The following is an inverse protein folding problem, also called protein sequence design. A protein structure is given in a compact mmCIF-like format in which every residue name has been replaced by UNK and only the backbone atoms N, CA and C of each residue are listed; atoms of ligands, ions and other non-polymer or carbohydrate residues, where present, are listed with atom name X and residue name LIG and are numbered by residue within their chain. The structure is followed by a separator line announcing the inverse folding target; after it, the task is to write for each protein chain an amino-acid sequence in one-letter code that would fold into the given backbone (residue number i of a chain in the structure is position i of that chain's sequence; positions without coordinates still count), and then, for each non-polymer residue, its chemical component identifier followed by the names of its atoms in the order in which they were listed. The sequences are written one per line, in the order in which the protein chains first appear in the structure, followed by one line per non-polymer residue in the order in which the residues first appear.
data_IF_562430327523
#
_entry.id   IF_562430327523
#
_cell.length_a   1.000
_cell.length_b   1.000
_cell.length_c   1.000
_cell.angle_alpha   90.00
_cell.angle_beta   90.00
_cell.angle_gamma   90.00
#
_symmetry.space_group_name_H-M   'P 1'
#
loop_
_entity.id
_entity.type
_entity.pdbx_description
1 polymer ?
#
# COMPACT_ATOMS: atom_id res chain seq x y z
N UNK A 1 -3.69 30.83 3.64
CA UNK A 1 -3.72 30.34 2.19
C UNK A 1 -4.97 29.10 2.15
N UNK A 2 -5.39 29.16 1.40
CA UNK A 2 -6.84 27.86 1.43
C UNK A 2 -5.72 26.56 0.14
N UNK A 3 -6.46 25.42 0.27
CA UNK A 3 -5.79 24.57 -0.12
C UNK A 3 -7.50 24.12 -1.11
N UNK A 4 -7.46 23.31 -2.10
CA UNK A 4 -8.50 22.70 -3.00
C UNK A 4 -8.93 21.89 -2.83
N UNK A 5 -10.12 21.17 -3.05
CA UNK A 5 -10.29 19.64 -2.99
C UNK A 5 -11.25 19.02 -3.86
N UNK A 6 -10.88 17.92 -4.30
CA UNK A 6 -11.88 17.29 -5.35
C UNK A 6 -12.28 15.82 -4.92
N UNK A 7 -13.44 15.51 -5.47
CA UNK A 7 -13.81 13.74 -5.07
C UNK A 7 -13.76 13.16 -6.57
N UNK A 8 -12.94 11.75 -6.39
CA UNK A 8 -12.99 11.22 -7.70
C UNK A 8 -13.69 9.87 -7.40
N UNK A 9 -14.80 9.03 -8.10
CA UNK A 9 -15.03 7.96 -7.69
C UNK A 9 -16.30 7.37 -8.23
N UNK A 10 -17.01 6.24 -8.48
CA UNK A 10 -17.89 5.97 -9.37
C UNK A 10 -18.82 6.47 -8.87
N UNK A 11 -19.88 7.24 -10.25
CA UNK A 11 -21.30 7.49 -9.98
C UNK A 11 -22.28 7.86 -10.83
N UNK A 12 -23.00 7.84 -10.23
CA UNK A 12 -24.22 8.00 -11.68
C UNK A 12 -24.79 9.46 -11.51
N UNK A 13 -24.61 10.51 -12.22
CA UNK A 13 -25.00 11.43 -12.69
C UNK A 13 -25.75 11.71 -13.51
N UNK A 14 -26.37 12.78 -13.75
CA UNK A 14 -27.31 13.19 -15.06
C UNK A 14 -26.51 13.60 -16.46
N UNK A 15 -24.91 13.59 -16.16
CA UNK A 15 -24.21 13.78 -17.87
C UNK A 15 -23.06 12.74 -18.33
N UNK A 16 -23.09 11.77 -16.87
CA UNK A 16 -22.04 10.55 -17.03
C UNK A 16 -22.36 9.38 -15.56
N UNK A 17 -22.18 7.91 -16.69
CA UNK A 17 -22.05 6.89 -15.26
C UNK A 17 -20.80 6.49 -15.65
N UNK A 18 -19.53 5.95 -14.33
CA UNK A 18 -18.67 5.52 -14.02
C UNK A 18 -17.98 6.50 -13.40
N UNK A 19 -16.22 6.23 -13.11
CA UNK A 19 -15.50 6.76 -12.20
C UNK A 19 -15.38 8.13 -13.10
N UNK A 20 -15.30 9.00 -12.10
CA UNK A 20 -15.53 10.16 -12.59
C UNK A 20 -14.78 11.62 -11.72
N UNK A 21 -14.77 12.86 -11.99
CA UNK A 21 -14.75 14.09 -10.81
C UNK A 21 -16.22 14.19 -10.80
N UNK A 22 -16.49 13.21 -9.15
CA UNK A 22 -18.10 14.22 -8.99
C UNK A 22 -18.15 15.33 -8.11
N UNK A 23 -17.05 15.65 -7.65
CA UNK A 23 -17.40 17.14 -6.70
C UNK A 23 -15.90 17.58 -6.76
N UNK A 24 -16.03 19.37 -6.98
CA UNK A 24 -14.69 19.98 -6.19
C UNK A 24 -14.60 21.30 -6.01
N UNK A 25 -13.61 21.85 -5.25
CA UNK A 25 -13.69 23.21 -4.93
C UNK A 25 -13.24 24.41 -6.23
N UNK A 26 -14.20 24.99 -5.95
CA UNK A 26 -14.29 26.20 -7.26
C UNK A 26 -12.92 27.10 -8.20
N UNK A 27 -11.50 26.45 -7.03
CA UNK A 27 -10.39 27.24 -7.09
C UNK A 27 -9.61 25.94 -7.89
N UNK A 28 -10.10 24.74 -8.27
CA UNK A 28 -9.75 23.86 -9.12
C UNK A 28 -9.74 23.81 -10.55
N UNK A 29 -8.75 24.41 -11.20
CA UNK A 29 -8.59 24.66 -12.49
C UNK A 29 -9.33 23.34 -13.90
N UNK A 30 -9.30 23.82 -15.22
CA UNK A 30 -9.88 23.08 -15.47
C UNK A 30 -8.44 21.69 -16.58
N UNK A 31 -7.73 22.17 -16.40
CA UNK A 31 -6.13 21.52 -16.53
C UNK A 31 -6.04 20.65 -15.49
N UNK A 32 -5.90 20.97 -14.28
CA UNK A 32 -6.24 20.54 -12.62
C UNK A 32 -6.62 18.72 -13.06
N UNK A 33 -8.14 19.59 -13.09
CA UNK A 33 -9.19 18.55 -12.95
C UNK A 33 -9.11 17.00 -14.39
N UNK A 34 -9.23 17.67 -15.44
CA UNK A 34 -8.56 16.61 -16.39
C UNK A 34 -7.39 15.74 -15.88
N UNK A 35 -6.62 16.17 -15.37
CA UNK A 35 -5.18 15.23 -14.91
C UNK A 35 -5.61 14.24 -13.59
N UNK A 36 -6.26 15.32 -12.80
CA UNK A 36 -7.18 14.19 -11.80
C UNK A 36 -7.95 13.10 -12.27
N UNK A 37 -8.89 13.28 -13.36
CA UNK A 37 -9.80 12.65 -14.27
C UNK A 37 -8.78 11.16 -14.42
N UNK A 38 -7.81 11.95 -15.30
CA UNK A 38 -7.29 10.96 -16.15
C UNK A 38 -6.30 9.85 -15.51
N UNK A 39 -6.00 10.48 -14.10
CA UNK A 39 -5.10 9.93 -13.25
C UNK A 39 -5.99 8.98 -12.10
N UNK A 40 -7.57 9.11 -11.97
CA UNK A 40 -8.34 8.36 -11.72
C UNK A 40 -8.38 6.90 -11.24
N UNK A 41 -8.11 6.28 -10.05
CA UNK A 41 -8.13 5.23 -9.64
C UNK A 41 -9.58 4.19 -10.46
N UNK A 42 -9.82 3.50 -11.60
CA UNK A 42 -11.15 2.81 -11.81
C UNK A 42 -10.97 1.43 -10.97
N UNK A 43 -12.20 0.64 -10.77
CA UNK A 43 -12.14 -0.32 -10.13
C UNK A 43 -11.04 -1.28 -10.04
N UNK A 44 -11.17 -2.09 -9.01
CA UNK A 44 -9.69 -3.10 -8.80
C UNK A 44 -8.20 -2.41 -9.30
N UNK A 45 -8.33 -0.75 -9.01
CA UNK A 45 -7.13 -0.36 -8.87
C UNK A 45 -6.23 -0.56 -7.85
N UNK A 46 -6.66 -1.17 -6.34
CA UNK A 46 -6.09 -1.22 -4.94
C UNK A 46 -5.16 -2.59 -5.09
N UNK A 47 -4.35 -2.84 -4.82
CA UNK A 47 -3.82 -3.86 -4.58
C UNK A 47 -3.78 -4.86 -3.63
N UNK A 48 -4.17 -3.98 -2.45
CA UNK A 48 -4.89 -5.02 -1.18
C UNK A 48 -6.22 -5.39 -1.42
N UNK A 49 -6.55 -6.70 -0.80
CA UNK A 49 -7.74 -7.18 -0.51
C UNK A 49 -8.56 -6.91 0.54
N UNK A 50 -9.43 -6.75 0.79
CA UNK A 50 -10.56 -6.10 1.87
C UNK A 50 -10.67 -4.98 2.35
N UNK A 51 -11.27 -4.88 2.97
CA UNK A 51 -12.35 -3.37 3.59
C UNK A 51 -10.82 -2.61 3.54
N UNK A 52 -9.93 -3.02 4.34
CA UNK A 52 -8.46 -2.43 4.71
C UNK A 52 -7.83 -1.94 3.70
N UNK A 53 -8.35 -1.63 2.65
CA UNK A 53 -7.60 -1.60 1.50
C UNK A 53 -7.84 0.03 1.28
N UNK A 54 -6.46 0.38 1.36
CA UNK A 54 -6.43 1.58 1.19
C UNK A 54 -4.72 2.18 0.21
N UNK A 55 -4.79 3.68 -0.44
CA UNK A 55 -3.53 4.45 -0.65
C UNK A 55 -3.75 5.85 -0.31
N UNK A 56 -2.35 5.96 -0.52
CA UNK A 56 -1.86 7.17 -0.25
C UNK A 56 -0.70 7.69 -1.71
N UNK A 57 -1.61 8.39 -2.12
CA UNK A 57 -0.81 8.87 -3.36
C UNK A 57 -0.26 10.51 -3.26
N UNK A 58 0.84 10.80 -4.08
CA UNK A 58 0.85 12.50 -4.22
C UNK A 58 1.83 12.42 -5.93
N UNK A 59 1.58 13.39 -6.42
CA UNK A 59 2.19 14.31 -7.90
C UNK A 59 1.73 15.64 -7.84
N UNK A 60 2.65 15.96 -9.04
CA UNK A 60 2.55 17.48 -9.22
C UNK A 60 1.36 16.85 -10.50
N UNK A 61 0.80 18.09 -10.37
CA UNK A 61 0.16 18.60 -11.24
C UNK A 61 0.15 19.89 -12.18
N UNK A 62 -0.46 19.78 -13.53
CA UNK A 62 -0.04 20.80 -14.30
C UNK A 62 -0.13 22.48 -13.92
N UNK A 63 -1.00 22.50 -13.43
CA UNK A 63 -1.13 23.65 -12.71
C UNK A 63 -0.43 24.49 -11.73
N UNK A 64 0.63 23.56 -11.39
CA UNK A 64 1.62 23.76 -10.78
C UNK A 64 1.45 23.14 -9.16
N UNK A 65 -0.05 23.13 -8.53
CA UNK A 65 -0.29 22.21 -7.57
C UNK A 65 0.01 21.29 -7.09
N UNK A 66 0.39 20.89 -6.05
CA UNK A 66 0.51 19.14 -5.68
C UNK A 66 -0.54 18.49 -5.13
N UNK A 67 -1.18 17.46 -5.56
CA UNK A 67 -2.36 16.47 -5.71
C UNK A 67 -1.43 15.28 -4.48
N UNK A 68 -2.34 15.94 -3.17
CA UNK A 68 -1.99 14.46 -2.10
C UNK A 68 -3.58 14.29 -2.00
N UNK A 69 -3.35 12.81 -2.00
CA UNK A 69 -4.93 12.09 -1.64
C UNK A 69 -4.93 10.96 -1.30
N UNK A 70 -6.17 10.21 -1.34
CA UNK A 70 -5.98 8.92 -0.14
C UNK A 70 -7.02 8.12 -1.24
N UNK A 71 -6.97 7.38 -1.74
CA UNK A 71 -8.08 5.69 -1.90
C UNK A 71 -8.22 5.08 -0.85
N UNK A 72 -9.67 4.64 -0.83
CA UNK A 72 -10.21 3.36 -0.14
C UNK A 72 -10.84 2.97 -0.84
N UNK A 73 -11.80 1.68 -0.33
CA UNK A 73 -12.77 1.13 -0.94
C UNK A 73 -14.05 1.96 -0.17
N UNK A 74 -15.22 2.18 -0.77
CA UNK A 74 -16.27 2.57 0.07
C UNK A 74 -17.59 2.56 -0.19
N UNK A 75 -18.47 1.73 0.31
CA UNK A 75 -19.81 1.57 -0.34
C UNK A 75 -19.57 0.38 -1.65
N UNK A 76 -21.27 0.27 -2.45
CA UNK A 76 -21.54 -0.43 -2.64
C UNK A 76 -21.08 0.27 -4.22
N UNK A 77 -20.50 -0.30 -5.51
CA UNK A 77 -20.24 0.23 -6.96
C UNK A 77 -21.86 0.18 -7.41
N UNK A 78 -22.09 1.43 -7.52
CA UNK A 78 -23.61 1.79 -8.48
C UNK A 78 -24.42 0.65 -9.63
N UNK A 79 -23.04 -0.14 -9.99
CA UNK A 79 -23.42 -0.73 -10.95
C UNK A 79 -24.13 -1.99 -10.95
N UNK A 80 -24.28 -1.88 -9.36
CA UNK A 80 -24.77 -3.75 -8.62
C UNK A 80 -23.88 -4.77 -9.04
N UNK A 81 -23.23 -4.97 -9.55
CA UNK A 81 -21.94 -5.98 -9.77
C UNK A 81 -21.16 -6.43 -8.33
N UNK A 82 -21.54 -6.32 -6.95
CA UNK A 82 -21.04 -6.26 -5.81
C UNK A 82 -19.53 -6.13 -5.66
N UNK A 83 -18.95 -5.13 -6.44
CA UNK A 83 -17.60 -4.73 -6.59
C UNK A 83 -17.84 -3.53 -5.42
N UNK A 84 -16.99 -3.02 -5.00
CA UNK A 84 -16.93 -2.24 -4.00
C UNK A 84 -16.17 -0.76 -4.58
N UNK A 85 -16.70 0.07 -4.37
CA UNK A 85 -16.51 1.27 -4.69
C UNK A 85 -15.42 2.03 -4.47
N UNK A 86 -14.31 2.32 -5.54
CA UNK A 86 -13.35 3.03 -5.35
C UNK A 86 -13.29 4.57 -4.94
N UNK A 87 -13.13 4.91 -3.53
CA UNK A 87 -13.26 6.75 -3.27
C UNK A 87 -12.10 6.96 -3.00
N UNK A 88 -11.46 8.40 -3.91
CA UNK A 88 -10.57 8.98 -3.75
C UNK A 88 -10.83 10.73 -3.45
N UNK A 89 -10.38 10.83 -2.10
CA UNK A 89 -10.20 12.29 -1.80
C UNK A 89 -8.78 12.85 -1.93
N UNK A 90 -9.33 13.86 -2.92
CA UNK A 90 -7.62 14.70 -3.39
C UNK A 90 -7.76 15.79 -2.85
N UNK A 91 -6.78 16.20 -2.03
CA UNK A 91 -6.42 17.62 -1.84
C UNK A 91 -5.08 18.30 -2.70
N UNK A 92 -5.49 19.63 -3.10
CA UNK A 92 -4.39 20.26 -4.07
C UNK A 92 -3.60 21.42 -3.64
N UNK A 93 -2.89 21.17 -3.35
CA UNK A 93 -2.01 21.98 -2.08
C UNK A 93 -0.99 22.76 -3.08
N UNK A 94 -1.06 23.94 -2.85
CA UNK A 94 0.01 24.95 -3.81
C UNK A 94 1.55 24.62 -2.58
N UNK A 95 2.37 24.65 -3.66
CA UNK A 95 4.00 24.46 -3.27
C UNK A 95 4.91 25.17 -2.14
N UNK A 96 4.20 26.56 -1.99
CA UNK A 96 4.24 27.40 -0.55
C UNK A 96 3.53 26.87 0.68
N UNK A 97 2.60 26.50 0.62
CA UNK A 97 2.06 26.08 1.56
C UNK A 97 2.38 24.29 2.39
N UNK A 98 2.65 23.80 1.08
CA UNK A 98 3.19 21.96 1.43
C UNK A 98 4.74 22.73 2.21
N UNK A 99 5.67 23.30 1.87
CA UNK A 99 6.53 24.05 2.55
C UNK A 99 6.28 24.09 3.85
N UNK A 100 5.29 24.49 4.34
CA UNK A 100 5.35 25.28 5.54
C UNK A 100 5.10 23.59 6.32
N UNK A 101 4.66 22.54 5.57
CA UNK A 101 4.76 20.98 6.04
C UNK A 101 6.14 20.53 6.11
N UNK A 102 7.29 21.18 5.82
CA UNK A 102 8.36 20.87 5.37
C UNK A 102 8.68 19.29 3.93
N UNK A 103 7.71 19.88 3.22
CA UNK A 103 7.17 19.30 1.62
C UNK A 103 6.63 17.47 2.05
N UNK A 104 6.18 17.37 3.52
CA UNK A 104 6.25 16.05 3.59
C UNK A 104 4.44 15.75 3.57
N UNK A 105 3.46 15.42 2.46
CA UNK A 105 2.16 15.47 1.95
C UNK A 105 1.61 14.33 2.97
N UNK A 106 1.99 13.75 3.53
CA UNK A 106 1.36 12.78 4.84
C UNK A 106 1.11 13.77 5.99
N UNK A 107 1.59 14.77 6.28
CA UNK A 107 1.47 15.83 7.11
C UNK A 107 0.72 16.88 7.04
N UNK A 108 0.14 17.12 5.62
CA UNK A 108 -0.81 17.95 4.93
C UNK A 108 -1.82 17.15 5.54
N UNK A 109 -2.27 15.55 5.01
CA UNK A 109 -3.33 14.52 4.98
C UNK A 109 -3.77 14.86 6.91
N UNK A 110 -2.62 14.73 7.59
CA UNK A 110 -2.87 14.42 9.22
C UNK A 110 -3.99 15.64 9.16
N UNK A 111 -3.49 17.50 8.79
CA UNK A 111 -3.96 18.02 9.51
C UNK A 111 -5.51 18.33 8.80
N UNK A 112 -5.51 18.14 7.26
CA UNK A 112 -6.56 17.75 6.94
C UNK A 112 -7.97 16.64 7.89
N UNK A 113 -7.17 15.59 7.94
CA UNK A 113 -8.37 14.57 9.10
C UNK A 113 -8.50 15.18 10.27
N UNK A 114 -7.31 15.78 11.23
CA UNK A 114 -7.52 16.55 12.59
C UNK A 114 -8.52 17.41 12.26
N UNK A 115 -8.95 18.29 11.32
CA UNK A 115 -10.10 18.80 11.08
C UNK A 115 -11.05 18.53 9.86
N UNK A 116 -11.49 17.02 9.97
CA UNK A 116 -12.57 16.28 9.88
C UNK A 116 -12.97 16.87 8.34
N UNK A 117 -12.16 17.04 7.39
CA UNK A 117 -12.41 17.20 6.27
C UNK A 117 -11.86 16.32 5.41
N UNK A 118 -11.36 15.47 5.62
CA UNK A 118 -11.06 14.01 5.23
C UNK A 118 -11.82 12.99 5.04
N UNK A 119 -12.95 12.96 5.59
CA UNK A 119 -14.01 11.74 5.82
C UNK A 119 -14.47 11.54 4.53
N UNK A 120 -14.76 10.07 4.40
CA UNK A 120 -15.53 9.25 3.39
C UNK A 120 -17.33 9.59 3.22
N UNK A 121 -17.71 10.58 1.99
CA UNK A 121 -18.83 10.83 2.00
C UNK A 121 -20.13 9.48 1.07
N UNK A 122 -20.86 9.15 1.54
CA UNK A 122 -21.45 8.04 1.44
C UNK A 122 -22.41 8.55 -0.32
N UNK A 123 -22.83 9.52 -0.03
CA UNK A 123 -23.11 10.71 -0.87
C UNK A 123 -22.27 11.77 -1.36
N UNK A 124 -21.16 12.17 -1.94
CA UNK A 124 -20.80 13.13 -2.42
C UNK A 124 -21.17 14.21 -2.71
N UNK A 125 -21.01 15.28 -2.01
CA UNK A 125 -21.86 17.30 -2.29
C UNK A 125 -21.50 17.69 -3.65
N UNK A 126 -21.84 17.85 -4.34
CA UNK A 126 -21.99 18.76 -5.34
C UNK A 126 -20.48 19.42 -5.52
N UNK A 127 -20.46 19.97 -4.98
CA UNK A 127 -20.02 21.35 -4.32
C UNK A 127 -18.96 21.24 -3.03
N UNK A 128 -17.11 21.16 -3.55
CA UNK A 128 -16.49 21.15 -1.85
C UNK A 128 -16.11 22.30 -1.67
N UNK A 129 -15.93 22.65 -0.38
CA UNK A 129 -15.44 24.60 0.09
C UNK A 129 -14.10 24.13 0.47
N UNK A 130 -12.94 25.04 0.04
CA UNK A 130 -11.57 25.21 0.16
C UNK A 130 -11.60 25.03 1.57
N UNK A 131 -10.56 24.60 1.74
CA UNK A 131 -9.42 24.06 3.30
C UNK A 131 -8.87 25.00 3.46
N UNK A 132 -8.60 26.03 4.84
CA UNK A 132 -7.68 26.90 5.52
C UNK A 132 -6.90 25.24 6.32
N UNK A 133 -5.79 25.20 5.73
CA UNK A 133 -5.21 23.96 7.36
C UNK A 133 -4.41 24.77 7.76
N UNK A 134 -4.28 24.13 9.40
CA UNK A 134 -3.68 24.73 10.42
C UNK A 134 -2.10 23.80 10.47
N UNK A 135 -1.19 24.42 11.54
CA UNK A 135 -0.15 23.74 11.90
C UNK A 135 1.39 23.97 10.59
N UNK A 136 2.11 22.85 11.06
CA UNK A 136 3.15 22.81 10.07
C UNK A 136 4.17 21.36 11.14
N UNK A 137 5.24 20.89 10.04
CA UNK A 137 5.74 19.72 10.13
C UNK A 137 7.24 20.04 10.56
N UNK A 138 7.68 19.04 11.38
CA UNK A 138 8.97 19.10 11.21
C UNK A 138 9.95 18.66 10.38
N UNK A 139 10.91 19.18 10.02
CA UNK A 139 11.83 18.26 8.58
C UNK A 139 12.04 16.97 8.78
N UNK A 140 12.59 16.65 9.89
CA UNK A 140 12.56 15.22 10.24
C UNK A 140 11.25 14.46 11.18
N UNK A 141 10.75 13.56 11.42
CA UNK A 141 10.11 12.88 12.06
C UNK A 141 10.97 11.98 13.00
N UNK A 142 11.57 12.11 13.93
CA UNK A 142 12.47 10.86 14.88
C UNK A 142 11.33 10.06 15.15
N UNK A 143 10.27 10.28 15.60
CA UNK A 143 10.25 9.08 16.37
C UNK A 143 9.62 8.08 15.59
N UNK A 144 8.88 7.86 14.27
CA UNK A 144 8.91 7.72 12.70
C UNK A 144 10.22 6.92 12.46
N UNK A 145 11.19 7.46 12.50
CA UNK A 145 12.31 7.22 12.37
C UNK A 145 13.03 5.84 12.77
N UNK A 146 12.51 5.80 14.58
CA UNK A 146 12.55 4.88 15.27
C UNK A 146 11.83 3.62 15.09
N UNK A 147 10.73 3.82 14.76
CA UNK A 147 9.87 2.93 14.53
C UNK A 147 10.42 1.86 13.45
N UNK A 148 11.30 2.63 12.14
CA UNK A 148 11.62 1.87 11.23
C UNK A 148 13.28 1.78 11.27
N UNK A 149 13.40 1.05 12.26
CA UNK A 149 14.87 1.18 12.33
C UNK A 149 15.53 -0.09 12.25
N UNK A 150 14.18 -0.86 12.12
CA UNK A 150 14.62 -2.95 12.20
C UNK A 150 16.07 -3.03 10.82
N UNK A 151 16.73 -3.81 11.06
CA UNK A 151 17.74 -4.37 9.83
C UNK A 151 16.87 -4.28 8.16
N UNK A 152 15.68 -4.84 8.20
CA UNK A 152 15.08 -4.99 7.06
C UNK A 152 14.49 -3.85 6.50
N UNK A 153 13.90 -3.34 7.09
CA UNK A 153 13.39 -1.79 6.40
C UNK A 153 14.56 -0.84 6.95
N UNK A 154 15.58 -1.04 7.10
CA UNK A 154 17.18 0.22 7.37
C UNK A 154 17.29 -0.12 5.45
N UNK A 155 17.84 -1.66 5.21
CA UNK A 155 18.12 -1.65 3.82
C UNK A 155 17.04 -1.23 2.98
N UNK A 156 15.80 -1.98 3.23
CA UNK A 156 15.06 -1.38 2.26
C UNK A 156 14.56 0.05 2.18
N UNK A 157 14.49 0.98 2.65
CA UNK A 157 15.27 2.32 2.82
C UNK A 157 15.95 2.64 1.48
N UNK A 158 17.78 2.03 2.20
CA UNK A 158 18.35 2.36 1.37
C UNK A 158 18.52 2.31 0.52
N UNK A 159 17.97 1.19 0.16
CA UNK A 159 18.00 0.41 -1.49
C UNK A 159 16.91 1.34 -2.15
N UNK A 160 16.20 1.94 -1.65
CA UNK A 160 14.62 2.40 -2.49
C UNK A 160 15.39 4.18 -2.81
N UNK A 161 16.37 4.63 -1.67
CA UNK A 161 16.50 6.09 -1.82
C UNK A 161 17.79 5.91 -3.19
N UNK A 162 18.60 4.47 -3.14
CA UNK A 162 19.30 4.73 -4.24
C UNK A 162 19.35 4.84 -5.78
N UNK A 163 17.69 4.13 -5.82
CA UNK A 163 17.34 3.96 -7.04
C UNK A 163 16.33 5.12 -7.48
N UNK A 164 15.57 5.96 -6.11
CA UNK A 164 14.99 6.87 -6.64
C UNK A 164 16.06 8.76 -6.64
N UNK A 165 17.26 8.25 -6.50
CA UNK A 165 18.25 9.18 -6.80
C UNK A 165 18.95 8.95 -8.23
N UNK A 166 18.27 8.02 -8.36
CA UNK A 166 18.82 7.64 -10.18
C UNK A 166 17.77 7.73 -11.11
N UNK A 167 16.64 8.61 -10.46
CA UNK A 167 15.63 8.51 -11.05
C UNK A 167 14.68 7.91 -12.00
N UNK A 168 14.86 5.82 -11.48
CA UNK A 168 14.76 5.06 -11.79
C UNK A 168 13.41 4.58 -10.79
N UNK A 169 12.01 4.13 -12.05
CA UNK A 169 10.62 4.06 -11.75
C UNK A 169 10.57 2.70 -10.70
N UNK A 170 10.45 2.53 -9.43
CA UNK A 170 10.72 1.89 -8.35
C UNK A 170 9.43 1.50 -7.77
N UNK A 171 9.42 -0.23 -7.78
CA UNK A 171 8.55 -0.74 -7.28
C UNK A 171 8.84 -1.76 -6.02
N UNK A 172 8.30 -1.45 -4.63
CA UNK A 172 8.71 -1.99 -3.94
C UNK A 172 7.23 -2.79 -2.98
N UNK A 173 7.55 -4.36 -2.76
CA UNK A 173 6.78 -4.97 -2.47
C UNK A 173 7.08 -5.67 -0.87
N UNK A 174 6.23 -4.99 -0.08
CA UNK A 174 6.30 -5.32 1.11
C UNK A 174 5.32 -5.55 2.21
N UNK A 175 5.65 -6.44 2.87
CA UNK A 175 4.60 -6.61 4.53
C UNK A 175 4.25 -5.70 5.19
N UNK A 176 5.49 -4.78 5.37
CA UNK A 176 5.59 -3.04 6.17
C UNK A 176 4.09 -2.01 5.79
N UNK A 177 3.96 -1.89 7.06
CA UNK A 177 2.84 -0.49 6.59
C UNK A 177 3.45 0.24 5.95
N UNK A 178 3.09 0.50 4.32
CA UNK A 178 3.29 0.79 3.20
C UNK A 178 3.53 2.53 3.28
N UNK A 179 2.62 2.98 4.08
CA UNK A 179 2.37 4.84 4.29
C UNK A 179 3.40 5.07 5.38
N UNK A 180 3.99 4.23 6.14
CA UNK A 180 4.89 4.66 7.06
C UNK A 180 5.92 4.28 6.36
N UNK A 181 6.04 3.53 5.58
CA UNK A 181 7.42 3.29 5.29
C UNK A 181 7.67 4.09 3.96
N UNK A 182 6.92 5.07 3.17
CA UNK A 182 7.02 5.92 2.11
C UNK A 182 6.93 6.91 3.20
N UNK A 183 6.67 7.75 4.40
CA UNK A 183 6.83 8.62 5.08
C UNK A 183 8.22 8.47 5.44
N UNK A 184 8.67 7.70 6.30
CA UNK A 184 9.94 7.55 6.64
C UNK A 184 11.14 7.75 5.04
N UNK A 185 10.74 7.19 4.36
CA UNK A 185 11.54 7.55 3.10
C UNK A 185 11.54 8.86 2.60
N UNK A 186 10.54 9.73 2.80
CA UNK A 186 10.33 11.19 2.82
C UNK A 186 11.46 11.67 3.71
N UNK A 187 11.04 11.29 4.94
CA UNK A 187 11.97 12.00 5.83
C UNK A 187 13.10 11.78 6.03
N UNK A 188 13.86 10.41 4.89
CA UNK A 188 15.46 10.48 4.58
C UNK A 188 15.42 11.71 3.55
N UNK A 189 14.21 12.32 3.42
CA UNK A 189 15.15 13.01 2.19
C UNK A 189 15.46 13.87 2.54
N UNK A 190 16.34 14.90 1.62
CA UNK A 190 16.28 16.67 1.84
C UNK A 190 14.71 17.27 1.41
N UNK A 191 14.35 18.02 2.16
CA UNK A 191 13.14 18.50 2.48
C UNK A 191 12.87 19.42 0.50
N UNK A 192 13.74 19.72 0.06
CA UNK A 192 13.17 20.18 -1.36
C UNK A 192 13.29 19.47 -2.30
N UNK A 193 13.64 17.92 -2.15
CA UNK A 193 13.82 16.80 -2.99
C UNK A 193 12.59 15.62 -3.03
N UNK A 194 11.70 16.01 -1.53
CA UNK A 194 10.43 15.31 -1.30
C UNK A 194 9.54 15.43 -2.32
N UNK A 195 9.54 16.47 -3.20
CA UNK A 195 8.59 17.03 -3.90
C UNK A 195 9.13 16.77 -5.23
N UNK A 196 10.15 15.95 -5.52
CA UNK A 196 10.56 15.72 -6.64
C UNK A 196 9.69 14.30 -7.52
N UNK A 197 9.34 13.74 -6.52
CA UNK A 197 9.07 12.21 -7.22
C UNK A 197 7.82 11.89 -7.15
N UNK A 198 6.84 10.75 -7.58
CA UNK A 198 5.38 11.15 -7.39
C UNK A 198 5.69 9.55 -6.78
N UNK A 199 4.00 9.28 -6.45
CA UNK A 199 4.83 7.48 -5.53
C UNK A 199 2.88 7.34 -5.16
N UNK A 200 2.70 6.10 -5.18
CA UNK A 200 1.18 5.43 -4.42
C UNK A 200 1.88 4.31 -3.59
N UNK A 201 0.97 4.45 -2.37
CA UNK A 201 1.15 2.99 -1.26
C UNK A 201 0.35 2.21 -1.55
N UNK A 202 -0.33 2.03 -2.49
CA UNK A 202 -1.38 1.12 -2.43
C UNK A 202 -2.15 0.68 -4.05
N UNK A 203 -2.21 1.79 -4.93
CA UNK A 203 -2.42 1.58 -6.28
C UNK A 203 -1.44 0.57 -7.11
N UNK A 204 -2.73 -0.28 -7.94
CA UNK A 204 -1.70 -1.18 -9.25
C UNK A 204 -1.04 -0.38 -9.93
N UNK A 205 0.31 -0.28 -10.73
CA UNK A 205 1.09 0.11 -11.63
C UNK A 205 0.43 0.29 -12.81
N UNK A 206 -0.34 1.58 -13.02
CA UNK A 206 -0.70 1.65 -14.26
C UNK A 206 -0.39 2.41 -15.11
N UNK A 207 -0.35 2.34 -16.71
CA UNK A 207 0.27 3.30 -17.60
C UNK A 207 -0.31 4.99 -17.51
N UNK A 208 -1.53 4.65 -17.42
CA UNK A 208 -2.45 6.17 -17.09
C UNK A 208 -2.13 6.74 -16.07
N UNK A 209 -1.95 5.77 -15.02
CA UNK A 209 -1.22 6.96 -13.83
C UNK A 209 0.29 6.78 -13.67
N UNK A 210 0.94 7.37 -13.98
CA UNK A 210 2.56 6.94 -13.71
C UNK A 210 3.07 7.48 -12.67
N UNK A 211 3.39 6.64 -12.00
CA UNK A 211 4.44 7.38 -10.56
C UNK A 211 5.31 6.44 -10.63
N UNK A 212 6.45 7.35 -10.14
CA UNK A 212 8.22 7.08 -10.14
C UNK A 212 8.32 6.23 -8.75
N UNK A 213 7.39 5.68 -7.90
CA UNK A 213 7.56 4.79 -7.04
C UNK A 213 6.32 4.64 -6.22
N UNK A 214 6.21 3.18 -6.64
CA UNK A 214 5.02 2.41 -5.89
C UNK A 214 5.03 1.12 -4.46
N UNK A 215 4.53 1.38 -3.54
CA UNK A 215 4.61 0.06 -2.61
C UNK A 215 3.37 -0.39 -2.87
N UNK A 216 3.44 -1.47 -2.92
CA UNK A 216 2.83 -2.97 -3.19
C UNK A 216 2.85 -3.82 -2.47
N UNK A 217 1.35 -3.99 -1.30
CA UNK A 217 1.64 -5.95 -1.01
C UNK A 217 2.40 -6.74 -1.52
N UNK A 218 2.90 -8.02 -0.97
CA UNK A 218 3.43 -9.10 -1.64
C UNK A 218 2.43 -9.71 -2.27
N UNK A 219 2.41 -9.77 -4.02
CA UNK A 219 1.55 -10.40 -4.60
C UNK A 219 2.39 -11.43 -5.73
N UNK A 220 2.56 -12.68 -5.58
CA UNK A 220 3.83 -13.44 -6.27
C UNK A 220 3.11 -13.60 -8.03
N UNK A 221 1.82 -12.54 -8.46
CA UNK A 221 1.28 -12.25 -9.92
C UNK A 221 1.39 -11.05 -10.32
N UNK A 222 1.81 -10.32 -9.31
CA UNK A 222 2.32 -9.06 -9.72
C UNK A 222 4.22 -8.46 -9.33
N UNK A 223 4.12 -9.25 -8.55
CA UNK A 223 5.98 -9.26 -8.75
C UNK A 223 5.89 -9.78 -10.19
N UNK A 224 5.80 -11.21 -10.63
CA UNK A 224 6.40 -11.68 -11.95
C UNK A 224 5.70 -10.85 -13.42
N UNK A 225 5.03 -9.93 -13.08
CA UNK A 225 5.01 -8.84 -13.99
C UNK A 225 5.27 -8.02 -13.83
N UNK A 226 5.58 -7.06 -12.70
CA UNK A 226 6.36 -5.91 -12.77
C UNK A 226 7.97 -6.26 -12.94
N UNK A 227 8.76 -8.00 -12.48
CA UNK A 227 10.07 -8.19 -12.93
C UNK A 227 10.40 -8.28 -14.56
N UNK A 228 8.77 -8.64 -15.20
CA UNK A 228 9.01 -8.87 -16.95
C UNK A 228 8.69 -6.96 -17.39
N UNK A 229 8.53 -6.69 -16.48
CA UNK A 229 8.79 -4.30 -17.12
C UNK A 229 9.84 -4.18 -16.45
N UNK A 230 10.58 -3.90 -17.66
CA UNK A 230 11.67 -3.75 -17.89
C UNK A 230 12.21 -2.39 -17.24
N UNK A 231 10.92 -1.31 -17.41
CA UNK A 231 11.49 -0.30 -16.72
C UNK A 231 10.70 0.00 -15.50
N UNK A 232 10.53 -0.80 -14.70
CA UNK A 232 10.23 -0.50 -13.02
C UNK A 232 11.56 -1.60 -12.74
N UNK A 233 12.00 -1.20 -11.49
CA UNK A 233 13.03 -1.85 -10.59
C UNK A 233 12.11 -2.58 -9.43
N UNK A 234 12.56 -4.05 -9.35
CA UNK A 234 11.08 -4.50 -8.55
C UNK A 234 12.99 -4.71 -6.79
N UNK A 235 12.21 -3.53 -5.92
CA UNK A 235 12.49 -4.36 -4.30
C UNK A 235 11.40 -5.09 -3.39
N UNK A 236 12.40 -6.06 -2.98
CA UNK A 236 11.37 -6.41 -1.72
C UNK A 236 12.11 -7.19 -0.61
N UNK A 237 11.17 -7.27 0.57
CA UNK A 237 12.25 -7.67 1.70
C UNK A 237 13.19 -8.46 1.31
N UNK A 238 13.17 -9.76 0.96
CA UNK A 238 13.86 -10.49 0.66
C UNK A 238 15.54 -10.62 0.04
N UNK A 239 14.93 -9.35 -0.67
CA UNK A 239 16.22 -9.07 -1.41
C UNK A 239 17.37 -8.48 -0.79
N UNK A 240 16.63 -7.17 0.36
CA UNK A 240 17.55 -6.19 0.85
C UNK A 240 18.69 -7.24 1.78
N UNK A 241 18.53 -8.37 2.00
CA UNK A 241 19.98 -8.84 2.68
C UNK A 241 20.78 -9.39 1.76
N UNK A 242 20.79 -9.00 0.31
CA UNK A 242 21.34 -9.60 -0.62
C UNK A 242 22.21 -8.57 -1.80
N UNK A 243 20.99 -7.12 -1.45
CA UNK A 243 21.64 -5.98 -1.56
C UNK A 243 22.35 -5.23 -0.74
N UNK A 244 23.59 -5.74 -0.35
CA UNK A 244 24.83 -4.39 0.46
C UNK A 244 24.23 -3.57 0.38
N UNK A 245 24.10 -3.11 1.70
CA UNK A 245 23.99 -1.64 1.81
C UNK A 245 25.13 -0.75 0.81
N UNK A 246 24.25 0.15 -0.42
CA UNK A 246 25.07 0.98 -0.99
C UNK A 246 26.09 1.67 -0.17
N UNK A 247 27.47 1.51 0.12
CA UNK A 247 28.97 2.39 1.06
C UNK A 247 28.97 3.53 0.46
N UNK A 248 27.82 4.56 -0.12
CA UNK A 248 28.13 5.31 -0.87
C UNK A 248 26.88 6.16 -1.10
N UNK A 249 27.11 7.35 -1.55
CA UNK A 249 25.96 8.39 -1.58
C UNK A 249 25.54 8.53 -0.90
N UNK A 250 23.91 9.05 -0.86
CA UNK A 250 23.31 10.11 -0.19
C UNK A 250 22.27 8.40 0.54
N UNK A 251 21.88 7.26 -0.18
CA UNK A 251 21.69 5.85 0.48
C UNK A 251 22.29 5.69 1.62
N UNK A 252 24.02 5.27 1.30
CA UNK A 252 24.96 5.13 2.49
C UNK A 252 24.85 5.72 3.50
N UNK A 253 24.85 6.82 3.09
CA UNK A 253 25.07 8.06 4.57
C UNK A 253 23.75 7.81 5.59
N UNK A 254 22.44 7.85 4.93
CA UNK A 254 20.89 7.11 5.21
C UNK A 254 21.40 6.00 6.20
N UNK A 255 21.75 5.05 5.40
CA UNK A 255 21.87 4.22 6.22
C UNK A 255 22.98 3.95 7.51
N UNK A 256 24.43 4.05 7.38
CA UNK A 256 25.03 4.70 8.72
C UNK A 256 24.19 5.31 9.45
N UNK A 257 23.67 6.43 9.28
CA UNK A 257 23.01 6.75 10.72
C UNK A 257 21.67 6.22 11.09
N UNK A 258 20.90 5.54 10.13
CA UNK A 258 20.26 4.76 11.10
C UNK A 258 20.67 3.17 11.55
N UNK A 259 21.90 2.65 11.26
CA UNK A 259 22.62 1.93 11.93
C UNK A 259 23.22 2.00 13.11
N UNK A 260 23.42 3.27 12.96
CA UNK A 260 23.99 3.91 14.10
C UNK A 260 22.98 4.29 15.29
N UNK A 261 21.86 4.41 15.16
CA UNK A 261 20.88 5.06 16.03
C UNK A 261 21.02 6.25 16.47
N UNK A 262 21.81 6.97 15.66
CA UNK A 262 21.88 8.73 16.07
C UNK A 262 20.78 9.76 15.31
N UNK A 263 19.49 9.44 15.44
CA UNK A 263 18.68 10.16 15.12
C UNK A 263 18.52 11.92 15.33
N UNK A 264 18.87 11.68 16.23
CA UNK A 264 19.03 13.25 16.27
C UNK A 264 20.22 14.15 15.57
N UNK A 265 21.41 13.71 15.57
CA UNK A 265 22.38 14.23 14.70
C UNK A 265 22.10 13.65 13.10
N UNK A 266 21.17 12.76 12.74
CA UNK A 266 20.86 12.56 11.28
C UNK A 266 19.70 14.10 11.23
N UNK A 267 18.70 14.35 12.15
CA UNK A 267 18.34 15.37 12.04
C UNK A 267 18.90 17.24 12.04
N UNK A 268 19.49 16.76 12.36
CA UNK A 268 20.53 18.34 12.71
C UNK A 268 21.32 18.29 11.13
N UNK A 269 21.68 17.51 10.76
CA UNK A 269 22.56 17.05 9.53
C UNK A 269 21.82 17.51 8.25
N UNK A 270 20.23 16.78 8.36
CA UNK A 270 19.26 17.41 7.56
C UNK A 270 18.97 18.90 7.10
N UNK A 271 18.42 19.76 8.59
CA UNK A 271 18.83 20.98 8.42
C UNK A 271 19.84 21.74 8.18
N UNK A 272 21.05 21.39 8.23
CA UNK A 272 22.46 21.75 7.47
C UNK A 272 22.69 21.49 5.65
N UNK A 273 21.74 20.50 5.31
CA UNK A 273 21.67 20.47 3.65
C UNK A 273 21.45 22.22 3.17
N UNK A 274 22.13 22.59 1.78
CA UNK A 274 21.86 23.41 1.30
C UNK A 274 20.44 23.39 0.71
N UNK A 275 19.69 24.45 0.64
CA UNK A 275 19.13 24.91 0.09
C UNK A 275 18.65 24.77 -1.42
N UNK A 276 18.14 24.32 -2.49
CA UNK A 276 18.35 24.15 -4.20
C UNK A 276 18.99 23.02 -4.65
N UNK A 277 19.39 21.50 -3.46
CA UNK A 277 19.74 20.61 -4.13
C UNK A 277 19.26 19.77 -5.20
N UNK A 278 20.32 19.67 -6.20
CA UNK A 278 19.88 18.46 -7.27
C UNK A 278 20.01 17.26 -6.65
N UNK A 279 20.10 16.15 -7.16
CA UNK A 279 19.44 14.71 -7.11
C UNK A 279 20.77 14.17 -7.45
N UNK A 280 21.94 15.25 -7.85
CA UNK A 280 23.21 14.93 -8.44
C UNK A 280 24.07 15.22 -7.12
N UNK A 281 24.06 16.59 -6.75
CA UNK A 281 24.83 16.91 -5.70
C UNK A 281 24.05 16.36 -4.31
N UNK A 282 22.86 15.88 -4.68
CA UNK A 282 22.53 14.94 -3.17
C UNK A 282 23.39 13.97 -2.49
N UNK A 283 24.46 13.03 -3.61
CA UNK A 283 25.00 11.81 -3.79
C UNK A 283 26.06 12.44 -3.35
N UNK A 284 26.45 13.53 -3.69
CA UNK A 284 28.15 14.27 -3.62
C UNK A 284 28.12 14.56 -1.90
N UNK A 285 27.17 14.97 -1.48
CA UNK A 285 26.81 15.66 -0.09
C UNK A 285 26.67 14.44 0.20
N UNK A 286 25.70 13.19 0.57
CA UNK A 286 26.35 11.67 1.26
C UNK A 286 27.61 11.24 1.52
N UNK A 287 28.29 11.40 0.41
CA UNK A 287 29.68 11.20 0.46
C UNK A 287 30.52 12.04 1.11
N UNK A 288 30.35 13.16 1.16
CA UNK A 288 30.68 13.76 1.77
C UNK A 288 30.86 13.65 3.39
N UNK A 289 29.51 13.90 4.09
CA UNK A 289 29.60 13.46 5.30
C UNK A 289 29.47 12.01 5.62
N UNK A 290 29.28 10.95 4.95
CA UNK A 290 29.89 9.63 5.35
C UNK A 290 31.28 9.53 5.38
N UNK A 291 32.56 10.29 5.18
CA UNK A 291 33.67 10.55 4.93
C UNK A 291 33.49 11.38 6.55
N UNK A 292 32.93 12.22 7.06
CA UNK A 292 33.06 13.22 8.21
C UNK A 292 32.65 12.03 9.30
N UNK A 293 31.77 11.00 9.00
CA UNK A 293 31.07 10.12 10.51
C UNK A 293 32.41 9.49 11.46
N UNK A 294 32.29 9.39 12.39
CA UNK A 294 33.54 8.99 13.51
C UNK A 294 33.43 6.93 13.07
N UNK A 295 34.56 6.65 12.62
CA UNK A 295 35.05 5.10 12.64
C UNK A 295 33.92 4.23 13.37
N UNK A 296 33.46 4.69 14.52
CA UNK A 296 32.34 3.76 15.08
C UNK A 296 31.12 3.65 14.90
N UNK A 297 30.61 4.10 13.60
CA UNK A 297 29.59 4.83 12.86
C UNK A 297 29.80 4.08 11.43
N UNK A 298 30.62 4.07 11.18
CA UNK A 298 30.84 3.52 9.80
C UNK A 298 30.35 1.99 9.73
N UNK A 299 29.62 1.80 9.06
CA UNK A 299 28.95 0.35 8.38
C UNK A 299 30.37 -0.91 8.14
N UNK A 300 30.55 -1.96 9.20
CA UNK A 300 31.73 -2.81 9.27
C UNK A 300 31.94 -2.60 7.75
N UNK A 301 33.10 -3.08 6.88
CA UNK A 301 33.10 -3.15 5.41
C UNK A 301 32.63 -4.80 5.66
N UNK A 302 31.94 -4.69 4.38
CA UNK A 302 30.84 -5.47 4.17
C UNK A 302 31.84 -6.38 3.99
N UNK A 303 31.73 -7.87 4.85
CA UNK A 303 33.16 -9.21 4.60
C UNK A 303 32.39 -9.34 3.06
N UNK A 304 33.33 -9.46 2.33
CA UNK A 304 32.77 -9.60 0.55
C UNK A 304 32.93 -11.24 1.03
N UNK A 305 31.52 -11.01 0.44
CA UNK A 305 31.06 -13.30 0.41
C UNK A 305 32.04 -13.82 -0.13
N UNK A 306 33.51 -14.25 0.10
CA UNK A 306 34.03 -14.84 -0.65
C UNK A 306 33.31 -15.66 -1.60
N UNK A 307 33.22 -15.57 -2.64
CA UNK A 307 32.32 -16.11 -3.90
C UNK A 307 32.63 -17.31 -3.61
N UNK A 308 31.41 -18.84 -3.40
CA UNK A 308 31.44 -20.13 -3.21
C UNK A 308 32.39 -20.41 -4.48
N UNK A 309 33.27 -20.90 -4.05
CA UNK A 309 34.47 -21.57 -5.90
C UNK A 309 33.79 -22.62 -6.33
N UNK A 310 32.55 -21.94 -7.19
CA UNK A 310 31.49 -23.00 -8.28
C UNK A 310 33.17 -23.89 -8.82
N UNK A 311 33.25 -24.96 -8.16
CA UNK A 311 33.84 -26.66 -9.27
C UNK A 311 32.95 -26.32 -10.80
N UNK A 312 34.39 -26.41 -11.89
CA UNK A 312 33.35 -25.98 -12.89
C UNK A 312 33.44 -27.52 -12.95
N UNK A 313 31.93 -28.00 -13.50
CA UNK A 313 31.68 -29.11 -13.99
C UNK A 313 31.27 -28.99 -15.59
N UNK A 314 32.05 -29.66 -16.27
CA UNK A 314 31.90 -29.39 -18.08
C UNK A 314 30.71 -30.27 -17.89
N UNK A 315 29.95 -29.52 -18.37
CA UNK A 315 28.57 -29.92 -19.48
C UNK A 315 28.11 -30.14 -20.49
N UNK A 316 27.82 -30.49 -21.79
CA UNK A 316 27.70 -30.05 -22.83
C UNK A 316 26.57 -29.48 -23.31
N UNK A 317 26.92 -28.50 -24.21
CA UNK A 317 25.67 -27.88 -24.51
C UNK A 317 24.51 -28.70 -26.00
N UNK A 318 23.71 -28.41 -26.00
CA UNK A 318 23.03 -28.98 -26.53
C UNK A 318 22.58 -27.72 -27.86
N UNK A 319 23.22 -27.74 -29.06
CA UNK A 319 22.78 -27.14 -30.45
C UNK A 319 21.42 -27.41 -31.05
N UNK A 320 20.64 -26.97 -30.97
CA UNK A 320 19.49 -26.80 -31.76
C UNK A 320 18.35 -25.38 -32.04
N UNK A 321 18.93 -24.93 -33.16
CA UNK A 321 18.31 -23.70 -33.56
C UNK A 321 17.54 -23.77 -35.12
N UNK A 322 15.92 -23.88 -34.68
CA UNK A 322 15.26 -23.59 -36.04
C UNK A 322 14.69 -22.63 -35.91
N UNK A 323 14.69 -22.50 -36.93
CA UNK A 323 14.24 -20.97 -37.93
C UNK A 323 12.53 -20.82 -38.25
N UNK A 324 12.02 -19.94 -37.72
CA UNK A 324 10.86 -19.59 -38.53
C UNK A 324 9.68 -18.61 -37.69
N UNK A 325 9.03 -17.36 -38.13
CA UNK A 325 8.68 -16.92 -39.55
C UNK A 325 8.44 -15.46 -38.92
N UNK A 326 9.49 -14.64 -39.86
CA UNK A 326 9.03 -13.25 -39.68
C UNK A 326 7.97 -12.74 -41.62
N UNK A 327 6.97 -12.55 -40.84
CA UNK A 327 6.22 -11.96 -42.33
C UNK A 327 4.40 -11.78 -41.93
N UNK A 328 4.04 -10.34 -41.14
CA UNK A 328 2.91 -9.84 -41.55
C UNK A 328 2.72 -8.35 -40.99
N UNK A 329 3.41 -7.26 -41.65
CA UNK A 329 3.19 -5.97 -41.31
C UNK A 329 2.62 -5.73 -42.90
N UNK A 330 0.86 -5.47 -42.09
CA UNK A 330 0.00 -4.68 -43.01
C UNK A 330 -1.12 -3.88 -42.23
N UNK A 331 -0.95 -2.79 -41.94
CA UNK A 331 -2.17 -1.43 -41.99
C UNK A 331 -3.28 -1.50 -40.92
N UNK A 332 -3.38 -1.44 -40.20
CA UNK A 332 -3.95 -0.42 -39.15
C UNK A 332 -4.15 1.24 -39.07
N UNK A 333 -5.22 0.99 -39.44
CA UNK A 333 -6.07 2.72 -39.43
C UNK A 333 -5.32 3.80 -38.25
N UNK A 334 -5.60 4.82 -38.61
CA UNK A 334 -4.96 5.77 -37.28
C UNK A 334 -5.97 6.25 -36.67
N UNK A 335 -6.95 6.48 -36.96
CA UNK A 335 -8.11 7.57 -36.48
C UNK A 335 -9.36 6.55 -35.84
N UNK A 336 -9.60 5.44 -35.30
CA UNK A 336 -10.25 4.63 -34.81
C UNK A 336 -10.08 3.96 -33.39
N UNK A 337 -9.66 5.41 -32.73
CA UNK A 337 -10.11 5.50 -31.35
C UNK A 337 -11.20 5.08 -30.55
N UNK A 338 -12.58 3.64 -30.70
CA UNK A 338 -13.39 3.95 -29.95
C UNK A 338 -13.18 4.16 -28.08
N UNK A 339 -14.20 5.20 -27.33
CA UNK A 339 -13.85 5.78 -26.45
C UNK A 339 -14.87 4.35 -25.56
N UNK A 340 -13.77 3.50 -24.76
CA UNK A 340 -14.43 2.88 -23.68
C UNK A 340 -15.32 3.38 -22.77
N UNK A 341 -15.56 4.69 -22.58
CA UNK A 341 -17.04 5.30 -21.90
C UNK A 341 -18.09 5.73 -22.58
N UNK A 342 -18.16 4.42 -24.00
CA UNK A 342 -19.80 4.73 -24.75
C UNK A 342 -20.15 3.82 -24.15
N UNK A 343 -21.56 4.79 -23.34
CA UNK A 343 -22.55 4.13 -22.70
C UNK A 343 -23.37 2.61 -23.13
N UNK A 344 -23.38 1.31 -22.64
CA UNK A 344 -23.91 0.43 -23.02
C UNK A 344 -24.99 0.43 -23.53
N UNK A 345 -25.95 0.15 -24.06
CA UNK A 345 -26.95 -0.76 -24.07
C UNK A 345 -27.79 -1.24 -22.86
N UNK A 346 -28.89 -0.72 -21.97
CA UNK A 346 -29.69 -1.01 -21.03
C UNK A 346 -30.31 -2.44 -21.81
N UNK A 347 -29.53 -3.46 -21.00
CA UNK A 347 -30.40 -5.02 -20.50
C UNK A 347 -31.32 -5.04 -19.75
N UNK A 348 -32.43 -5.47 -20.22
CA UNK A 348 -33.58 -5.42 -19.37
C UNK A 348 -33.87 -6.71 -18.37
N UNK A 349 -34.10 -6.37 -17.29
CA UNK A 349 -34.13 -8.38 -16.50
C UNK A 349 -35.11 -9.10 -16.82
N UNK A 350 -35.02 -10.54 -16.16
CA UNK A 350 -35.68 -11.01 -16.17
C UNK A 350 -35.72 -11.36 -14.21
N UNK A 351 -36.87 -11.79 -14.15
CA UNK A 351 -37.29 -11.43 -12.47
C UNK A 351 -36.52 -12.37 -11.48
N UNK A 352 -36.80 -12.49 -10.09
CA UNK A 352 -36.13 -12.42 -9.06
C UNK A 352 -35.94 -13.91 -8.83
N UNK A 353 -35.35 -14.54 -7.86
CA UNK A 353 -35.01 -15.70 -7.29
C UNK A 353 -34.58 -15.73 -5.93
N UNK A 354 -34.79 -15.76 -4.75
CA UNK A 354 -34.32 -15.55 -3.49
C UNK A 354 -33.63 -15.89 -2.93
N UNK A 355 -32.37 -15.69 -2.02
CA UNK A 355 -31.56 -16.28 -1.35
C UNK A 355 -30.18 -15.67 -0.85
N UNK A 356 -29.90 -15.53 0.28
CA UNK A 356 -29.16 -15.39 1.99
C UNK A 356 -28.16 -13.79 1.39
N UNK A 357 -27.68 -13.09 1.99
CA UNK A 357 -26.63 -12.06 2.04
C UNK A 357 -25.10 -12.91 2.24
N UNK A 358 -24.21 -11.98 1.36
CA UNK A 358 -22.82 -12.69 1.43
C UNK A 358 -21.96 -12.27 2.43
N UNK A 359 -21.43 -13.00 3.13
CA UNK A 359 -20.06 -12.77 3.94
C UNK A 359 -18.92 -11.95 2.93
N UNK A 360 -18.29 -11.65 3.36
CA UNK A 360 -17.29 -10.47 2.91
C UNK A 360 -15.95 -11.63 2.41
N UNK A 361 -15.58 -11.79 1.65
CA UNK A 361 -14.81 -12.79 1.11
C UNK A 361 -13.23 -12.46 1.81
N UNK A 362 -12.61 -13.04 3.09
CA UNK A 362 -11.57 -13.39 3.06
C UNK A 362 -10.60 -14.56 2.03
N UNK A 363 -9.77 -13.66 2.09
CA UNK A 363 -8.40 -14.34 1.30
C UNK A 363 -8.20 -16.07 1.58
N UNK A 364 -8.26 -16.74 0.52
CA UNK A 364 -8.14 -18.27 1.28
C UNK A 364 -8.91 -18.88 2.09
N UNK A 365 -9.82 -19.67 2.30
CA UNK A 365 -10.43 -20.39 3.26
C UNK A 365 -8.42 -21.27 4.24
N UNK A 366 -9.01 -21.06 5.64
CA UNK A 366 -8.12 -22.28 6.13
C UNK A 366 -8.12 -23.28 5.89
N UNK A 367 -9.39 -23.59 5.77
CA UNK A 367 -8.97 -25.28 5.19
C UNK A 367 -8.43 -25.68 3.79
N UNK A 368 -8.97 -24.33 2.98
CA UNK A 368 -7.92 -24.33 1.80
C UNK A 368 -6.53 -24.14 1.41
N UNK A 369 -5.94 -23.83 2.49
CA UNK A 369 -4.55 -23.28 2.71
C UNK A 369 -3.78 -24.22 3.31
N UNK A 370 -4.37 -25.08 4.45
CA UNK A 370 -3.94 -26.04 5.57
C UNK A 370 -4.48 -27.75 4.86
N UNK A 371 -4.82 -27.89 3.45
CA UNK A 371 -5.79 -29.26 3.88
C UNK A 371 -4.87 -30.41 2.59
N UNK A 372 -3.92 -29.76 1.52
CA UNK A 372 -3.39 -30.38 0.88
C UNK A 372 -3.28 -31.91 1.39
N UNK A 373 -3.00 -32.79 2.08
CA UNK A 373 -2.51 -33.93 2.49
C UNK A 373 -3.48 -34.92 3.11
N UNK A 374 -4.80 -34.39 3.40
CA UNK A 374 -5.86 -35.29 4.37
C UNK A 374 -7.60 -34.59 4.56
N UNK A 375 -8.25 -35.01 3.08
CA UNK A 375 -9.34 -34.78 3.47
C UNK A 375 -10.15 -34.69 4.71
N UNK A 376 -10.14 -35.68 5.41
CA UNK A 376 -10.72 -35.52 6.89
C UNK A 376 -10.49 -34.21 7.86
N UNK A 377 -9.24 -34.26 8.04
CA UNK A 377 -9.02 -32.59 8.37
C UNK A 377 -9.52 -31.61 7.62
N UNK A 378 -9.61 -31.29 6.49
CA UNK A 378 -10.00 -30.03 5.61
C UNK A 378 -11.96 -29.82 6.10
N UNK A 379 -12.68 -31.03 6.24
CA UNK A 379 -14.00 -30.80 6.65
C UNK A 379 -14.03 -30.41 8.16
N UNK A 380 -13.35 -30.62 8.80
CA UNK A 380 -12.80 -30.61 10.39
C UNK A 380 -12.37 -28.81 10.34
N UNK A 381 -11.44 -28.14 9.56
CA UNK A 381 -10.97 -27.20 9.52
C UNK A 381 -12.34 -26.48 9.01
N UNK A 382 -12.92 -26.80 7.99
CA UNK A 382 -13.98 -25.41 7.41
C UNK A 382 -14.99 -25.68 8.34
N UNK A 383 -14.85 -27.11 9.43
CA UNK A 383 -16.21 -26.86 10.48
C UNK A 383 -16.24 -25.85 11.48
N UNK A 384 -14.76 -25.68 11.91
CA UNK A 384 -13.87 -24.71 12.57
C UNK A 384 -14.21 -23.71 12.70
N UNK A 385 -13.61 -22.95 11.03
CA UNK A 385 -13.87 -21.64 9.81
C UNK A 385 -15.19 -20.93 10.38
N UNK A 386 -16.11 -21.82 9.99
CA UNK A 386 -17.44 -21.38 10.15
C UNK A 386 -17.77 -21.36 11.61
N UNK A 387 -17.19 -22.39 12.52
CA UNK A 387 -17.50 -22.17 13.98
C UNK A 387 -16.72 -20.32 14.89
N UNK A 388 -15.98 -20.52 14.14
CA UNK A 388 -15.01 -19.26 14.95
C UNK A 388 -16.11 -18.23 14.03
N UNK A 389 -16.30 -17.93 13.06
CA UNK A 389 -16.68 -16.70 12.82
C UNK A 389 -18.47 -16.73 13.10
N UNK A 390 -18.89 -17.59 13.52
CA UNK A 390 -20.42 -17.45 14.27
C UNK A 390 -20.10 -16.87 15.08
N UNK A 391 -19.54 -17.67 15.92
CA UNK A 391 -18.85 -17.20 17.60
C UNK A 391 -18.46 -15.35 17.79
N UNK A 392 -17.74 -15.28 16.62
CA UNK A 392 -17.00 -13.80 16.81
C UNK A 392 -17.89 -12.94 16.23
N UNK A 393 -19.29 -13.47 15.48
CA UNK A 393 -20.18 -12.95 14.92
C UNK A 393 -21.60 -12.60 16.01
N UNK A 394 -20.79 -13.47 17.21
CA UNK A 394 -22.09 -13.17 18.48
C UNK A 394 -23.00 -14.38 19.15
N UNK A 395 -22.86 -15.14 18.30
CA UNK A 395 -23.73 -16.29 18.07
C UNK A 395 -23.55 -17.72 19.56
N UNK A 396 -23.69 -17.23 20.20
CA UNK A 396 -23.15 -18.21 21.60
C UNK A 396 -23.53 -19.21 21.62
N UNK A 397 -24.10 -19.86 20.93
CA UNK A 397 -24.33 -21.50 19.86
C UNK A 397 -23.24 -21.86 19.72
N UNK A 398 -22.20 -21.17 19.00
CA UNK A 398 -21.25 -21.22 17.49
C UNK A 398 -19.99 -21.15 18.77
N UNK A 399 -20.03 -20.34 19.72
CA UNK A 399 -19.24 -20.13 21.09
C UNK A 399 -19.11 -21.57 22.09
N UNK A 400 -20.61 -22.13 21.92
CA UNK A 400 -20.60 -23.52 22.83
C UNK A 400 -19.68 -24.32 22.02
N UNK A 401 -19.89 -24.64 20.90
CA UNK A 401 -20.01 -25.49 20.19
C UNK A 401 -18.35 -25.14 19.60
N UNK A 402 -17.93 -24.35 19.70
CA UNK A 402 -15.86 -23.97 19.43
C UNK A 402 -15.01 -24.66 20.47
N UNK A 403 -16.17 -24.26 21.88
CA UNK A 403 -15.38 -24.93 23.10
C UNK A 403 -15.13 -26.64 23.31
N UNK A 404 -16.05 -26.92 22.58
CA UNK A 404 -15.96 -28.56 22.28
C UNK A 404 -14.85 -29.00 21.34
N UNK A 405 -15.47 -28.36 20.03
CA UNK A 405 -14.45 -28.33 18.50
C UNK A 405 -13.29 -28.39 18.32
N UNK A 406 -12.79 -27.14 19.35
CA UNK A 406 -11.36 -26.54 18.86
C UNK A 406 -10.35 -27.79 19.58
N UNK A 407 -10.55 -27.93 21.02
CA UNK A 407 -10.37 -29.22 21.54
C UNK A 407 -9.42 -30.77 20.76
N UNK A 408 -10.93 -31.16 20.34
CA UNK A 408 -10.71 -31.93 19.63
C UNK A 408 -10.02 -32.09 18.31
N UNK A 409 -9.93 -31.01 17.50
CA UNK A 409 -9.46 -30.39 16.06
C UNK A 409 -8.07 -30.34 16.47
N UNK A 410 -7.59 -29.57 17.46
CA UNK A 410 -6.41 -29.88 17.94
C UNK A 410 -5.53 -31.37 18.29
N UNK A 411 -6.56 -32.52 18.87
CA UNK A 411 -5.77 -33.60 19.07
C UNK A 411 -5.07 -34.55 18.17
N UNK A 412 -5.98 -33.65 16.48
CA UNK A 412 -6.26 -34.30 14.95
C UNK A 412 -5.07 -33.66 14.42
N UNK A 413 -4.58 -32.12 14.39
CA UNK A 413 -3.42 -31.80 13.61
C UNK A 413 -2.21 -31.50 14.15
N UNK A 414 -1.19 -31.73 13.43
CA UNK A 414 0.12 -31.14 13.82
C UNK A 414 0.04 -30.20 14.27
N UNK A 415 1.43 -30.06 15.00
CA UNK A 415 1.58 -28.68 15.87
C UNK A 415 1.84 -27.52 14.51
N UNK A 416 2.12 -27.99 13.70
CA UNK A 416 2.31 -26.42 12.28
C UNK A 416 1.28 -25.73 12.19
N UNK A 417 0.36 -26.86 12.15
CA UNK A 417 -1.00 -26.72 11.47
C UNK A 417 -2.06 -25.72 12.22
N UNK A 418 -1.69 -26.41 13.91
CA UNK A 418 -2.21 -25.31 14.91
C UNK A 418 -1.83 -24.01 14.87
N UNK A 419 -0.37 -23.83 15.26
CA UNK A 419 0.03 -22.37 14.92
C UNK A 419 -0.54 -21.38 14.17
N UNK A 420 -0.34 -22.05 13.12
CA UNK A 420 -0.88 -21.10 11.71
C UNK A 420 -2.58 -20.93 11.63
N UNK A 421 -2.94 -22.52 11.99
CA UNK A 421 -4.77 -22.01 12.14
C UNK A 421 -4.99 -20.70 13.00
N UNK A 422 -4.43 -20.98 14.63
CA UNK A 422 -4.43 -20.10 15.86
C UNK A 422 -4.01 -18.80 15.35
N UNK A 423 -2.66 -18.60 14.49
CA UNK A 423 -2.45 -17.27 14.03
C UNK A 423 -3.26 -16.37 13.29
N UNK A 424 -3.96 -17.36 12.28
CA UNK A 424 -5.14 -16.72 11.18
C UNK A 424 -6.55 -16.55 11.79
N UNK A 425 -6.73 -17.35 12.73
CA UNK A 425 -8.14 -16.82 13.49
C UNK A 425 -7.59 -15.66 14.99
N UNK A 426 -6.65 -15.45 15.60
CA UNK A 426 -6.42 -14.46 16.20
C UNK A 426 -6.37 -13.11 15.75
N UNK A 427 -5.62 -13.11 14.26
CA UNK A 427 -5.90 -11.88 13.06
C UNK A 427 -6.56 -11.67 12.82
N UNK A 428 -7.94 -12.27 12.63
CA UNK A 428 -9.35 -12.10 12.11
C UNK A 428 -10.17 -11.74 13.64
N UNK A 429 -9.89 -11.93 14.71
CA UNK A 429 -10.52 -11.81 15.55
C UNK A 429 -10.09 -10.23 16.23
N UNK A 430 -9.00 -10.31 16.10
CA UNK A 430 -7.93 -8.58 16.39
C UNK A 430 -8.52 -7.41 15.01
N UNK A 431 -8.77 -8.37 14.40
CA UNK A 431 -9.26 -7.06 12.72
C UNK A 431 -11.06 -6.29 13.29
N UNK A 432 -11.80 -7.66 13.76
CA UNK A 432 -13.19 -7.31 14.04
C UNK A 432 -12.80 -6.56 15.13
N UNK A 433 -12.40 -6.47 16.69
CA UNK A 433 -12.52 -6.16 17.61
C UNK A 433 -11.31 -4.56 17.42
N UNK A 434 -10.46 -4.46 16.18
CA UNK A 434 -10.51 -2.89 15.97
C UNK A 434 -11.31 -2.09 15.42
N UNK A 435 -11.79 -2.64 14.25
CA UNK A 435 -12.92 -2.35 13.64
C UNK A 435 -14.26 -1.06 14.42
N UNK A 436 -14.59 -2.03 15.89
CA UNK A 436 -15.28 -1.69 16.91
C UNK A 436 -14.50 -0.78 18.27
N UNK A 437 -13.35 -0.23 17.60
CA UNK A 437 -12.41 1.03 18.57
C UNK A 437 -12.64 1.91 17.91
N UNK A 438 -12.45 1.72 16.18
CA UNK A 438 -12.38 3.12 15.12
C UNK A 438 -13.62 3.52 14.92
N UNK A 439 -14.87 2.87 15.03
CA UNK A 439 -16.03 2.95 14.24
C UNK A 439 -16.92 4.16 15.58
N UNK A 440 -17.25 5.08 14.74
CA UNK A 440 -17.85 6.34 15.48
C UNK A 440 -19.66 5.82 16.39
N UNK A 441 -20.11 4.27 15.27
CA UNK A 441 -21.65 4.04 15.21
C UNK A 441 -21.85 2.94 16.62
N UNK A 442 -22.38 3.22 17.11
CA UNK A 442 -23.55 2.61 18.29
C UNK A 442 -22.38 1.03 18.50
N UNK A 443 -21.79 0.80 19.72
CA UNK A 443 -20.94 0.27 20.15
C UNK A 443 -21.53 -1.08 20.71
N UNK A 444 -21.71 -2.28 19.91
CA UNK A 444 -22.04 -3.30 20.64
C UNK A 444 -21.32 -4.29 21.60
N UNK A 445 -21.41 -3.97 22.57
CA UNK A 445 -20.37 -4.76 23.46
C UNK A 445 -20.42 -5.80 23.54
N UNK A 446 -21.71 -6.66 23.26
CA UNK A 446 -22.14 -8.32 23.25
C UNK A 446 -21.02 -8.62 22.16
N UNK A 447 -20.67 -8.01 21.03
CA UNK A 447 -19.35 -8.96 20.02
C UNK A 447 -18.35 -8.84 20.48
N UNK A 448 -18.03 -7.32 21.07
CA UNK A 448 -16.65 -7.15 21.95
C UNK A 448 -16.03 -8.40 22.82
N UNK A 449 -17.23 -8.29 23.24
CA UNK A 449 -17.33 -9.86 24.34
C UNK A 449 -16.89 -11.16 23.81
N UNK A 450 -17.46 -11.48 22.79
CA UNK A 450 -17.39 -12.41 22.02
C UNK A 450 -16.25 -12.60 21.52
N UNK A 451 -15.81 -11.69 20.53
CA UNK A 451 -14.39 -11.90 20.39
C UNK A 451 -13.15 -12.13 21.36
N UNK A 452 -13.40 -11.59 22.48
CA UNK A 452 -12.22 -11.67 23.82
C UNK A 452 -12.71 -13.21 24.25
N UNK A 453 -13.91 -13.64 24.66
CA UNK A 453 -14.13 -15.00 24.50
C UNK A 453 -13.50 -16.16 23.60
N UNK A 454 -13.67 -15.77 22.11
CA UNK A 454 -13.23 -16.54 21.26
C UNK A 454 -11.46 -16.55 21.14
N UNK A 455 -11.04 -15.30 21.22
CA UNK A 455 -9.28 -15.49 21.69
C UNK A 455 -9.03 -16.37 23.01
N UNK A 456 -9.69 -16.21 24.25
CA UNK A 456 -9.58 -17.11 25.15
C UNK A 456 -9.46 -18.81 24.96
N UNK A 457 -10.80 -18.96 24.45
CA UNK A 457 -10.87 -20.33 23.70
C UNK A 457 -9.63 -20.70 22.92
N UNK A 458 -9.25 -19.98 21.69
CA UNK A 458 -7.88 -20.39 20.80
C UNK A 458 -6.12 -20.07 21.56
N UNK A 459 -6.32 -19.31 22.26
CA UNK A 459 -4.83 -19.34 23.48
C UNK A 459 -5.09 -20.70 24.58
N UNK A 460 -6.18 -21.45 24.55
CA UNK A 460 -5.69 -21.93 25.91
C UNK A 460 -6.25 -21.43 27.37
N UNK A 461 -6.68 -20.46 27.98
CA UNK A 461 -6.47 -20.05 28.68
C UNK A 461 -7.81 -20.56 29.80
N UNK A 462 -7.64 -21.74 30.05
CA UNK A 462 -9.06 -22.20 30.49
C UNK A 462 -9.64 -21.32 31.89
N UNK A 463 -10.94 -20.90 32.30
CA UNK A 463 -11.84 -20.44 33.06
C UNK A 463 -11.58 -20.78 34.45
#
# INVERSE_FOLDING_TARGET
MLIEQAIFTSARTDRAAGYQLVARSPGVNETDARELIMRGPSHDALAGAGADAASFNFHRLPGGSLAVSRTVLSGDEYSNRGAERVYTQILLVPSALLARFSNNPFAVWRAAVAQGSAAVHETPPERLEPLRLAGRAAAVDVSLLRELTSPATRGLLAAALSHLIRRQDLAIITNENRERLMEGLLNCLPVDLRTAFSFSTGLRISPRRPVQLSLLPPDASERRKLEREERVIVVSDEEVGSHAATNSGWAGFVAAMLAGGSLAAFKNRLAEAPAGLSLEEVNELGNKWLRELPTSTQPAPARQAVAPRTSAVDSPAPSNVLPFVREALEERDPDGWRRPDAGHPQFKRPAATSGKPPFGDLSDDPAVILGQHCPEAIQRLELLDDTVFEAVAGKSAALRKLQELWPEVLSQLGPELIEESRAQYLRHVLSVWRQYLDSDSLRDPSRAVSALDVMAILLGEEK
#
